data_IF_677442276438
#
_entry.id   IF_677442276438
#
_cell.length_a   1.000
_cell.length_b   1.000
_cell.length_c   1.000
_cell.angle_alpha   90.00
_cell.angle_beta   90.00
_cell.angle_gamma   90.00
#
_symmetry.space_group_name_H-M   'P 1'
#
loop_
_entity.id
_entity.type
_entity.pdbx_description
1 polymer ?
#
# COMPACT_ATOMS: atom_id res chain seq x y z
N UNK A 1 -20.94 -10.95 6.04
CA UNK A 1 -20.39 -9.69 5.37
C UNK A 1 -18.94 -9.10 5.99
N UNK A 2 -18.21 -9.24 4.99
CA UNK A 2 -16.47 -9.21 5.74
C UNK A 2 -16.44 -7.88 6.11
N UNK A 3 -17.08 -6.90 5.72
CA UNK A 3 -16.62 -5.26 5.96
C UNK A 3 -17.65 -5.43 7.54
N UNK A 4 -18.47 -6.09 7.81
CA UNK A 4 -19.17 -6.11 9.29
C UNK A 4 -18.22 -6.60 9.91
N UNK A 5 -18.08 -8.21 9.51
CA UNK A 5 -17.15 -8.77 10.69
C UNK A 5 -15.75 -8.31 10.89
N UNK A 6 -15.33 -7.82 9.68
CA UNK A 6 -13.94 -6.88 10.00
C UNK A 6 -14.02 -5.85 11.12
N UNK A 7 -15.14 -5.13 11.09
CA UNK A 7 -15.62 -3.91 12.07
C UNK A 7 -15.02 -2.69 11.61
N UNK A 8 -14.76 -2.55 10.15
CA UNK A 8 -14.14 -1.60 9.37
C UNK A 8 -15.06 -0.73 8.97
N UNK A 9 -14.77 0.55 8.48
CA UNK A 9 -16.13 1.63 8.23
C UNK A 9 -15.69 2.05 6.40
N UNK A 10 -16.59 1.65 5.37
CA UNK A 10 -16.05 2.31 4.35
C UNK A 10 -17.15 3.32 3.86
N UNK A 11 -16.43 4.48 2.83
CA UNK A 11 -17.67 5.34 2.24
C UNK A 11 -17.18 4.43 0.86
N UNK A 12 -18.06 5.06 -0.46
CA UNK A 12 -18.00 5.08 -1.78
C UNK A 12 -16.61 6.24 -2.04
N UNK A 13 -15.44 5.48 -3.54
CA UNK A 13 -14.66 6.25 -3.44
C UNK A 13 -15.57 7.18 -4.55
N UNK A 14 -14.90 8.46 -4.64
CA UNK A 14 -15.29 9.19 -5.66
C UNK A 14 -14.60 9.66 -7.27
N UNK A 15 -13.98 8.80 -7.44
CA UNK A 15 -13.22 8.44 -8.60
C UNK A 15 -13.11 6.97 -9.28
N UNK A 16 -13.46 6.06 -8.45
CA UNK A 16 -13.77 4.91 -9.05
C UNK A 16 -14.99 3.90 -8.23
N UNK A 17 -15.91 2.98 -9.25
CA UNK A 17 -16.27 2.72 -8.24
C UNK A 17 -16.31 1.22 -7.12
N UNK A 18 -15.91 2.07 -5.90
CA UNK A 18 -14.88 1.02 -4.95
C UNK A 18 -15.49 1.47 -3.88
N UNK A 19 -15.57 0.68 -2.85
CA UNK A 19 -15.64 1.45 -1.31
C UNK A 19 -13.79 1.44 -1.39
N UNK A 20 -13.85 3.14 -0.02
CA UNK A 20 -12.60 3.04 0.50
C UNK A 20 -12.62 2.64 1.79
N UNK A 21 -11.54 1.88 2.54
CA UNK A 21 -11.71 1.72 3.96
C UNK A 21 -11.05 2.93 4.66
N UNK A 22 -12.21 3.31 5.39
CA UNK A 22 -11.60 4.50 6.66
C UNK A 22 -10.73 4.62 7.65
N UNK A 23 -10.37 3.46 7.70
CA UNK A 23 -9.72 3.14 8.88
C UNK A 23 -8.10 2.94 8.19
N UNK A 24 -7.66 2.77 7.10
CA UNK A 24 -6.70 2.55 6.16
C UNK A 24 -6.23 3.63 5.69
N UNK A 25 -4.68 4.39 6.31
CA UNK A 25 -3.97 5.59 6.38
C UNK A 25 -3.44 5.90 5.08
N UNK A 26 -3.42 4.60 3.93
CA UNK A 26 -3.08 4.81 2.64
C UNK A 26 -3.79 4.26 1.90
N UNK A 27 -4.39 4.67 0.48
CA UNK A 27 -5.62 3.95 -0.51
C UNK A 27 -4.97 4.46 -1.58
N UNK A 28 -5.04 3.28 -2.42
CA UNK A 28 -4.55 3.57 -4.04
C UNK A 28 -6.19 3.09 -4.77
N UNK A 29 -7.14 3.73 -5.42
CA UNK A 29 -7.91 4.28 -6.06
C UNK A 29 -7.11 3.77 -7.46
N UNK A 30 -7.81 2.37 -7.94
CA UNK A 30 -7.69 1.79 -9.10
C UNK A 30 -8.77 1.40 -10.00
N UNK A 31 -8.57 1.60 -11.42
CA UNK A 31 -9.14 0.61 -12.04
C UNK A 31 -8.63 -0.36 -12.59
N UNK A 32 -9.45 -1.65 -12.71
CA UNK A 32 -8.73 -2.93 -13.25
C UNK A 32 -8.49 -2.81 -14.83
N UNK A 33 -7.21 -2.88 -15.07
CA UNK A 33 -6.86 -3.00 -16.75
C UNK A 33 -6.84 -4.46 -17.21
N UNK A 34 -6.20 -5.40 -16.21
CA UNK A 34 -6.12 -6.65 -17.28
C UNK A 34 -6.32 -7.60 -15.31
N UNK A 35 -7.02 -8.95 -15.80
CA UNK A 35 -7.10 -9.33 -14.88
C UNK A 35 -6.59 -11.22 -15.49
N UNK A 36 -5.52 -12.24 -14.65
CA UNK A 36 -5.40 -13.70 -15.68
C UNK A 36 -5.49 -14.60 -14.89
N UNK A 37 -7.16 -15.42 -14.76
CA UNK A 37 -7.08 -16.32 -13.99
C UNK A 37 -6.50 -17.32 -13.77
N UNK A 38 -5.39 -17.65 -14.97
CA UNK A 38 -4.27 -18.88 -14.77
C UNK A 38 -3.32 -18.43 -14.17
N UNK A 39 -3.00 -17.45 -13.46
CA UNK A 39 -1.88 -16.94 -13.06
C UNK A 39 -2.00 -16.20 -11.30
N UNK A 40 -3.49 -15.95 -11.52
CA UNK A 40 -3.86 -14.85 -10.58
C UNK A 40 -3.41 -13.41 -10.51
N UNK A 41 -2.72 -12.98 -11.72
CA UNK A 41 -2.50 -11.37 -11.68
C UNK A 41 -3.11 -10.53 -11.91
N UNK A 42 -3.94 -9.34 -11.44
CA UNK A 42 -4.30 -8.44 -11.47
C UNK A 42 -4.00 -7.08 -11.38
N UNK A 43 -3.79 -6.06 -12.74
CA UNK A 43 -3.01 -5.36 -13.02
C UNK A 43 -4.03 -4.40 -12.58
N UNK A 44 -4.29 -3.01 -12.23
CA UNK A 44 -4.95 -1.54 -11.93
C UNK A 44 -3.98 -0.82 -12.15
N UNK A 45 -4.84 0.75 -12.74
CA UNK A 45 -4.41 1.74 -13.07
C UNK A 45 -4.73 2.75 -11.86
N UNK A 46 -3.65 2.89 -11.59
CA UNK A 46 -3.81 4.32 -10.09
C UNK A 46 -4.42 5.37 -10.61
N UNK A 47 -5.91 5.64 -10.36
CA UNK A 47 -6.53 6.72 -10.45
C UNK A 47 -6.27 8.10 -9.69
N UNK A 48 -6.32 6.99 -8.43
CA UNK A 48 -5.97 8.56 -7.11
C UNK A 48 -5.88 7.97 -6.33
N UNK A 49 -4.74 8.90 -5.27
CA UNK A 49 -4.05 8.13 -3.97
C UNK A 49 -4.65 9.12 -2.96
N UNK A 50 -5.03 8.72 -1.50
CA UNK A 50 -5.33 9.08 -0.34
C UNK A 50 -4.02 9.08 0.58
N UNK A 51 -3.40 9.65 1.36
CA UNK A 51 -3.16 9.42 2.56
C UNK A 51 -3.26 9.74 4.02
N UNK A 52 -3.42 9.65 4.94
CA UNK A 52 -3.32 10.42 6.17
C UNK A 52 -2.50 11.36 6.48
N UNK A 53 -2.72 12.59 7.00
CA UNK A 53 -1.27 13.55 7.45
C UNK A 53 -0.21 13.04 8.26
N UNK A 54 -0.77 12.06 9.42
CA UNK A 54 -0.20 11.00 10.31
C UNK A 54 0.73 9.84 9.79
N UNK A 55 0.84 10.06 8.32
CA UNK A 55 1.96 9.35 8.00
C UNK A 55 2.61 9.74 7.18
N UNK A 56 2.70 10.90 6.61
CA UNK A 56 3.74 11.43 5.53
C UNK A 56 4.82 12.51 6.94
N UNK A 57 5.70 12.92 5.48
CA UNK A 57 7.17 13.55 6.81
C UNK A 57 7.24 14.33 5.67
N UNK A 58 7.17 15.57 5.33
CA UNK A 58 7.31 16.91 4.67
C UNK A 58 6.48 16.66 3.07
N UNK A 59 4.75 15.82 3.54
CA UNK A 59 4.40 15.96 2.20
C UNK A 59 4.68 14.28 1.89
N UNK A 60 5.64 13.53 2.07
CA UNK A 60 5.85 12.52 1.66
C UNK A 60 5.57 11.35 2.29
N UNK A 61 5.34 10.04 1.77
CA UNK A 61 4.59 9.00 2.88
C UNK A 61 5.96 8.65 3.03
N UNK A 62 5.63 8.01 4.56
CA UNK A 62 6.92 7.95 5.52
C UNK A 62 6.74 6.62 6.27
N UNK A 63 7.43 5.52 5.57
CA UNK A 63 7.27 4.29 6.08
C UNK A 63 7.80 3.73 7.13
N UNK A 64 8.20 4.62 7.98
CA UNK A 64 8.55 4.09 9.60
C UNK A 64 6.59 4.74 10.32
N UNK A 65 6.16 5.84 9.22
CA UNK A 65 4.93 6.03 10.13
C UNK A 65 3.84 5.28 9.52
N UNK A 66 3.79 4.81 8.16
CA UNK A 66 3.01 4.00 7.67
C UNK A 66 2.95 2.65 8.29
N UNK A 67 4.43 2.23 8.77
CA UNK A 67 4.33 0.62 9.09
C UNK A 67 4.01 -0.27 8.44
N UNK A 68 4.23 -0.42 6.73
CA UNK A 68 4.27 -1.37 6.27
C UNK A 68 4.97 -2.76 6.52
N UNK A 69 3.82 -3.89 5.93
CA UNK A 69 4.05 -5.31 6.14
C UNK A 69 4.40 -6.21 5.35
N UNK A 70 5.12 -7.07 5.28
CA UNK A 70 5.34 -8.17 4.07
C UNK A 70 5.16 -9.27 4.45
N UNK A 71 5.36 -10.10 3.38
CA UNK A 71 4.28 -11.46 3.81
C UNK A 71 5.75 -12.01 3.25
N UNK A 72 6.62 -13.18 4.51
CA UNK A 72 7.58 -14.17 4.64
C UNK A 72 6.63 -15.54 4.15
N UNK A 73 6.62 -16.02 2.82
CA UNK A 73 6.44 -17.29 2.57
C UNK A 73 6.58 -18.23 2.87
N UNK A 74 8.25 -17.95 3.12
CA UNK A 74 8.62 -19.55 3.78
C UNK A 74 8.37 -19.72 5.83
N UNK A 75 7.70 -18.53 6.20
CA UNK A 75 7.48 -18.85 7.58
C UNK A 75 5.93 -18.77 7.44
N UNK A 76 5.09 -18.34 6.34
CA UNK A 76 3.93 -18.01 6.84
C UNK A 76 3.66 -16.85 7.57
N UNK A 77 4.51 -15.70 7.87
CA UNK A 77 4.33 -14.80 8.46
C UNK A 77 4.44 -13.24 7.89
N UNK A 78 4.13 -12.12 8.82
CA UNK A 78 4.13 -10.94 8.15
C UNK A 78 5.22 -10.35 9.28
N UNK A 79 6.03 -9.18 8.34
CA UNK A 79 7.28 -8.88 9.08
C UNK A 79 7.09 -7.32 8.77
N UNK A 80 7.59 -6.16 9.75
CA UNK A 80 7.51 -5.56 9.19
C UNK A 80 8.99 -4.62 8.37
N UNK A 81 8.77 -3.49 8.24
CA UNK A 81 9.88 -2.75 7.28
C UNK A 81 10.93 -2.48 8.57
N UNK A 82 12.04 -2.21 8.43
CA UNK A 82 12.79 -1.90 9.69
C UNK A 82 13.47 -0.36 9.32
N UNK A 83 14.78 -0.26 10.13
CA UNK A 83 14.97 1.12 9.61
C UNK A 83 16.04 1.23 8.28
N UNK A 84 15.91 2.49 7.86
CA UNK A 84 16.94 2.75 6.45
C UNK A 84 18.76 2.51 6.91
N UNK A 85 18.65 1.58 6.11
CA UNK A 85 20.27 0.74 5.99
C UNK A 85 21.08 1.63 4.43
N UNK A 86 20.49 2.22 3.73
CA UNK A 86 21.26 2.75 2.98
C UNK A 86 20.32 3.38 1.81
N UNK A 87 21.24 4.18 0.82
CA UNK A 87 20.35 5.31 0.12
C UNK A 87 20.72 5.00 -1.49
N UNK A 88 19.49 4.84 -1.86
CA UNK A 88 19.59 5.03 -3.38
C UNK A 88 19.77 5.24 -4.04
N UNK A 89 21.13 5.25 -5.08
CA UNK A 89 21.84 6.27 -6.07
C UNK A 89 23.01 6.97 -4.90
N UNK A 90 23.14 6.50 -3.96
CA UNK A 90 24.08 7.51 -3.61
C UNK A 90 25.05 6.37 -3.08
N UNK A 91 24.98 5.15 -2.23
CA UNK A 91 25.91 4.74 -1.87
C UNK A 91 26.58 3.80 -2.55
N UNK A 92 26.06 3.42 -3.86
CA UNK A 92 26.64 2.78 -4.15
C UNK A 92 27.54 3.28 -5.61
N UNK A 93 27.44 4.61 -5.72
CA UNK A 93 28.63 5.62 -6.26
C UNK A 93 30.04 5.47 -6.79
N UNK A 94 30.72 4.90 -5.16
CA UNK A 94 32.16 4.54 -5.14
C UNK A 94 32.56 3.74 -6.30
N UNK A 95 31.42 2.41 -6.24
CA UNK A 95 31.69 1.03 -6.84
C UNK A 95 31.55 0.88 -8.89
N UNK A 96 31.54 2.50 -9.08
CA UNK A 96 30.74 2.59 -10.57
C UNK A 96 32.31 3.00 -11.37
#
# INVERSE_FOLDING_TARGET
NKIEHAGVHVHKSAHVNAPIIEEYPLTLECTVKSYDPATGILVGAIVAEQADEAILTDGVVDAAKLKPIVFDIATRTYRVVGDVVGHAWRDGLPLR
#
